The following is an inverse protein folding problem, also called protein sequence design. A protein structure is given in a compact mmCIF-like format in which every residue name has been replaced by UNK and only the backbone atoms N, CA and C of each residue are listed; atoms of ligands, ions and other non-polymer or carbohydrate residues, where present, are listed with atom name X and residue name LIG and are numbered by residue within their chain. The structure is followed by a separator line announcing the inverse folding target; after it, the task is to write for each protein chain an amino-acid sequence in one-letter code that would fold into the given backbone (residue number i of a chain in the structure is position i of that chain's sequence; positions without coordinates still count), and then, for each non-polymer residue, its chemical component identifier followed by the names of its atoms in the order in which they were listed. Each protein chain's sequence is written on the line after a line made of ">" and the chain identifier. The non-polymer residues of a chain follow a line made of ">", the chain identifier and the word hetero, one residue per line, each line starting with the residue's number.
data_IF_961448639716
#
_entry.id   IF_961448639716
#
_cell.length_a   1.000
_cell.length_b   1.000
_cell.length_c   1.000
_cell.angle_alpha   90.00
_cell.angle_beta   90.00
_cell.angle_gamma   90.00
#
_symmetry.space_group_name_H-M   'P 1'
#
loop_
_entity.id
_entity.type
_entity.pdbx_description
1 polymer ?
#
# COMPACT_ATOMS: atom_id res chain seq x y z
N UNK A 1 -64.79 19.44 71.82
CA UNK A 1 -64.33 20.30 70.21
C UNK A 1 -64.14 19.10 69.04
N UNK A 2 -64.38 18.92 68.14
CA UNK A 2 -64.48 17.89 67.06
C UNK A 2 -63.21 17.83 66.13
N UNK A 3 -62.46 16.74 65.53
CA UNK A 3 -61.64 16.30 64.74
C UNK A 3 -61.64 16.60 63.20
N UNK A 4 -61.42 16.62 62.23
CA UNK A 4 -61.04 15.44 61.43
C UNK A 4 -60.50 16.55 60.28
N UNK A 5 -59.22 16.46 59.04
CA UNK A 5 -58.86 15.38 58.68
C UNK A 5 -59.37 15.58 56.99
N UNK A 6 -58.40 14.89 56.08
CA UNK A 6 -58.89 14.45 55.00
C UNK A 6 -59.51 15.47 53.55
N UNK A 7 -59.38 14.94 52.36
CA UNK A 7 -58.54 14.25 51.28
C UNK A 7 -59.02 14.01 49.94
N UNK A 8 -58.33 14.06 49.04
CA UNK A 8 -58.47 13.56 47.65
C UNK A 8 -59.03 14.54 46.72
N UNK A 9 -59.03 14.50 45.15
CA UNK A 9 -58.50 13.61 44.75
C UNK A 9 -59.57 13.58 43.14
N UNK A 10 -59.19 13.34 41.58
CA UNK A 10 -59.95 13.19 40.54
C UNK A 10 -60.13 14.65 39.88
N UNK A 11 -60.10 14.13 38.41
CA UNK A 11 -60.07 13.52 37.37
C UNK A 11 -60.39 14.38 36.28
N UNK A 12 -59.87 14.37 34.95
CA UNK A 12 -60.03 14.17 33.76
C UNK A 12 -60.76 15.54 32.71
N UNK A 13 -60.53 16.71 31.79
CA UNK A 13 -61.28 16.15 30.47
C UNK A 13 -60.72 17.48 29.81
N UNK A 14 -59.95 16.85 28.26
CA UNK A 14 -59.61 17.83 27.57
C UNK A 14 -60.34 18.62 26.35
N UNK A 15 -59.71 19.94 26.65
CA UNK A 15 -60.90 20.67 25.28
C UNK A 15 -59.39 21.00 23.74
N UNK A 16 -60.10 21.36 23.01
CA UNK A 16 -59.54 21.02 21.51
C UNK A 16 -58.54 22.61 21.56
N UNK A 17 -57.35 22.88 20.43
CA UNK A 17 -57.33 23.47 19.17
C UNK A 17 -57.41 25.05 19.35
N UNK A 18 -56.76 25.70 19.05
CA UNK A 18 -56.68 26.88 18.18
C UNK A 18 -55.35 27.34 17.80
N UNK A 19 -55.62 27.45 16.69
CA UNK A 19 -54.60 27.85 15.48
C UNK A 19 -53.52 29.11 15.53
N UNK A 20 -52.16 28.51 15.02
CA UNK A 20 -51.15 29.35 14.83
C UNK A 20 -50.07 28.69 13.55
N UNK A 21 -50.25 28.79 12.50
CA UNK A 21 -49.67 28.91 11.41
C UNK A 21 -48.02 29.22 11.83
N UNK A 22 -47.34 28.41 11.27
CA UNK A 22 -46.03 28.72 11.01
C UNK A 22 -45.40 28.24 9.74
N UNK A 23 -45.68 28.62 8.03
CA UNK A 23 -45.53 27.35 7.57
C UNK A 23 -43.85 26.81 7.46
N UNK A 24 -43.19 25.90 7.80
CA UNK A 24 -42.00 25.26 7.65
C UNK A 24 -41.70 25.01 6.20
N UNK A 25 -41.71 25.76 5.08
CA UNK A 25 -40.87 25.52 4.11
C UNK A 25 -39.62 23.84 4.07
N UNK A 26 -39.97 23.23 3.49
CA UNK A 26 -39.65 21.87 3.41
C UNK A 26 -37.76 22.46 3.11
N UNK A 27 -36.80 22.56 3.92
CA UNK A 27 -35.44 22.17 3.90
C UNK A 27 -35.27 21.34 2.95
N UNK A 28 -34.34 21.85 1.93
CA UNK A 28 -33.97 21.04 0.78
C UNK A 28 -32.78 20.20 1.01
N UNK A 29 -33.03 18.80 1.52
CA UNK A 29 -32.68 17.80 1.55
C UNK A 29 -31.67 17.90 0.61
N UNK A 30 -30.59 18.04 0.56
CA UNK A 30 -29.18 17.79 -0.18
C UNK A 30 -29.53 16.51 -0.80
N UNK A 31 -29.18 15.98 -1.59
CA UNK A 31 -29.38 14.25 -2.08
C UNK A 31 -28.31 13.83 -1.15
N UNK A 32 -28.35 12.37 -1.14
CA UNK A 32 -27.14 11.94 -0.34
C UNK A 32 -26.02 11.66 -1.27
N UNK A 33 -24.91 11.91 -0.93
CA UNK A 33 -23.37 11.88 -1.65
C UNK A 33 -23.54 10.56 -1.62
N UNK A 34 -23.20 10.14 -3.22
CA UNK A 34 -22.99 8.89 -3.22
C UNK A 34 -22.28 8.49 -3.05
N UNK A 35 -22.10 7.34 -2.09
CA UNK A 35 -20.47 6.51 -1.45
C UNK A 35 -20.38 5.66 -2.53
N UNK A 36 -19.39 6.06 -3.05
CA UNK A 36 -18.55 5.43 -3.75
C UNK A 36 -18.28 3.71 -3.42
N UNK A 37 -18.80 2.68 -3.88
CA UNK A 37 -18.54 1.34 -3.01
C UNK A 37 -16.78 1.14 -3.48
N UNK A 38 -16.26 -0.54 -2.51
CA UNK A 38 -15.02 -0.24 -2.97
C UNK A 38 -14.71 -1.00 -4.33
N UNK A 39 -15.62 -1.30 -4.83
CA UNK A 39 -15.14 -1.73 -6.14
C UNK A 39 -15.84 -0.38 -6.83
N UNK A 40 -15.84 0.27 -7.04
CA UNK A 40 -16.12 2.06 -7.82
C UNK A 40 -14.88 2.55 -7.38
N UNK A 41 -14.16 1.97 -6.43
CA UNK A 41 -12.57 3.01 -6.13
C UNK A 41 -11.89 2.11 -6.63
N UNK A 42 -11.93 1.05 -7.27
CA UNK A 42 -11.30 0.18 -7.61
C UNK A 42 -11.24 0.28 -9.28
N UNK A 43 -12.20 -0.06 -9.41
CA UNK A 43 -11.95 0.86 -11.34
C UNK A 43 -11.96 2.22 -11.46
N UNK A 44 -11.80 3.09 -10.06
CA UNK A 44 -11.53 4.68 -10.93
C UNK A 44 -10.05 4.58 -10.63
N UNK A 45 -9.58 3.71 -9.86
CA UNK A 45 -7.78 3.51 -9.98
C UNK A 45 -7.48 2.97 -11.44
N UNK A 46 -7.89 1.93 -11.84
CA UNK A 46 -8.21 1.33 -13.03
C UNK A 46 -7.83 1.97 -14.30
N UNK A 47 -9.01 2.74 -14.10
CA UNK A 47 -8.98 3.79 -15.12
C UNK A 47 -8.04 5.00 -15.06
N UNK A 48 -7.66 5.38 -14.22
CA UNK A 48 -7.13 6.48 -14.29
C UNK A 48 -5.30 6.06 -14.42
N UNK A 49 -4.96 4.67 -14.07
CA UNK A 49 -3.88 4.29 -14.70
C UNK A 49 -3.59 3.85 -15.66
N UNK A 50 -4.87 3.47 -16.84
CA UNK A 50 -4.95 2.79 -17.88
C UNK A 50 -4.61 1.38 -17.27
N UNK A 51 -5.06 0.27 -16.60
CA UNK A 51 -4.51 -0.46 -16.22
C UNK A 51 -5.45 -1.57 -16.32
N UNK A 52 -5.93 -2.56 -16.30
CA UNK A 52 -5.83 -3.71 -15.64
C UNK A 52 -6.12 -4.29 -14.32
N UNK A 53 -7.20 -4.24 -13.40
CA UNK A 53 -7.33 -5.30 -12.22
C UNK A 53 -8.22 -5.96 -12.22
N UNK A 54 -7.44 -7.33 -12.27
CA UNK A 54 -7.83 -8.82 -12.20
C UNK A 54 -8.02 -9.14 -11.11
N UNK A 55 -10.21 -9.35 -10.39
CA UNK A 55 -10.16 -10.05 -9.46
C UNK A 55 -10.83 -12.05 -9.27
N UNK A 56 -10.78 -11.60 -10.70
CA UNK A 56 -11.33 -12.96 -10.94
C UNK A 56 -11.32 -13.79 -12.49
N UNK A 57 -11.84 -14.93 -12.70
CA UNK A 57 -11.27 -15.51 -14.50
C UNK A 57 -9.92 -15.50 -14.46
N UNK A 58 -8.89 -15.85 -13.42
CA UNK A 58 -7.84 -15.47 -13.12
C UNK A 58 -6.66 -16.83 -14.21
N UNK A 59 -6.07 -16.41 -15.05
CA UNK A 59 -5.14 -17.15 -16.09
C UNK A 59 -3.85 -18.22 -15.16
N UNK A 60 -4.41 -18.75 -14.52
CA UNK A 60 -3.53 -19.55 -13.94
C UNK A 60 -3.80 -20.90 -13.93
N UNK A 61 -2.62 -21.72 -14.17
CA UNK A 61 -0.85 -21.72 -13.62
C UNK A 61 -0.22 -20.79 -15.08
N UNK A 62 0.02 -19.86 -14.96
CA UNK A 62 0.83 -18.94 -15.85
C UNK A 62 2.59 -19.34 -15.95
N UNK A 63 2.98 -20.05 -17.49
CA UNK A 63 4.39 -20.33 -17.57
C UNK A 63 5.00 -18.86 -18.32
N UNK A 64 6.00 -18.94 -17.28
CA UNK A 64 7.44 -17.82 -17.95
C UNK A 64 8.11 -18.29 -17.90
N UNK A 65 9.20 -17.19 -18.51
CA UNK A 65 10.46 -17.57 -18.69
C UNK A 65 11.38 -18.09 -17.47
N UNK A 66 11.13 -17.51 -16.15
CA UNK A 66 11.75 -18.46 -15.28
C UNK A 66 10.95 -19.24 -14.31
N UNK A 67 9.68 -19.75 -14.40
CA UNK A 67 9.27 -20.32 -13.91
C UNK A 67 7.18 -20.32 -13.95
N UNK A 68 6.64 -21.27 -13.30
CA UNK A 68 5.47 -20.80 -12.75
C UNK A 68 4.53 -20.22 -12.01
N UNK A 69 4.09 -19.22 -12.31
CA UNK A 69 3.14 -18.15 -11.44
C UNK A 69 1.74 -19.10 -11.83
N UNK A 70 1.51 -19.18 -9.92
CA UNK A 70 0.27 -19.67 -9.15
C UNK A 70 -0.30 -19.41 -8.76
N UNK A 71 -1.68 -19.45 -8.79
CA UNK A 71 -2.59 -18.75 -7.68
C UNK A 71 -3.73 -19.47 -7.73
N UNK A 72 -4.93 -19.36 -7.08
CA UNK A 72 -6.28 -19.07 -7.11
C UNK A 72 -6.95 -17.90 -7.09
N UNK A 73 -8.78 -17.54 -7.26
CA UNK A 73 -9.48 -16.71 -6.85
C UNK A 73 -9.39 -16.37 -5.25
N UNK A 74 -9.53 -15.25 -5.15
CA UNK A 74 -9.91 -14.86 -3.26
C UNK A 74 -11.03 -14.56 -2.94
N UNK A 75 -11.74 -15.18 -2.10
CA UNK A 75 -12.72 -14.90 -1.64
C UNK A 75 -13.57 -13.54 -1.63
N UNK A 76 -14.97 -13.29 -1.44
CA UNK A 76 -15.25 -11.88 -1.91
C UNK A 76 -15.20 -11.14 -0.71
N UNK A 77 -15.03 -11.40 0.53
CA UNK A 77 -14.64 -10.74 1.63
C UNK A 77 -13.31 -10.65 1.95
N UNK A 78 -12.40 -11.48 1.65
CA UNK A 78 -11.09 -10.73 1.34
C UNK A 78 -10.79 -10.21 0.40
N UNK A 79 -11.39 -9.80 -0.96
CA UNK A 79 -11.08 -8.73 -1.78
C UNK A 79 -11.86 -7.41 -0.94
N UNK A 80 -12.85 -7.45 -0.40
CA UNK A 80 -13.66 -6.55 0.29
C UNK A 80 -12.57 -5.80 1.29
N UNK A 81 -11.71 -6.78 2.10
CA UNK A 81 -11.14 -6.26 3.00
C UNK A 81 -9.60 -5.61 2.36
N UNK A 82 -9.12 -5.97 1.45
CA UNK A 82 -7.81 -5.75 0.80
C UNK A 82 -8.47 -4.55 -0.39
N UNK A 83 -9.34 -4.49 -1.05
CA UNK A 83 -9.53 -3.16 -1.71
C UNK A 83 -9.41 -1.92 -1.07
N UNK A 84 -9.62 -1.13 0.03
CA UNK A 84 -9.33 -0.19 0.85
C UNK A 84 -7.99 0.26 0.46
N UNK A 85 -7.24 -0.76 1.31
CA UNK A 85 -5.88 -0.34 1.26
C UNK A 85 -4.92 -0.68 0.35
N UNK A 86 -5.17 -0.97 -1.20
CA UNK A 86 -4.86 -0.86 -2.32
C UNK A 86 -5.09 0.50 -3.01
N UNK A 87 -5.99 0.72 -2.80
CA UNK A 87 -7.05 2.20 -3.49
C UNK A 87 -5.85 3.13 -2.93
N UNK A 88 -5.97 3.32 -1.56
CA UNK A 88 -5.41 4.23 -0.25
C UNK A 88 -3.58 4.16 -0.90
N UNK A 89 -2.82 2.99 -1.28
CA UNK A 89 -1.28 3.00 -1.49
C UNK A 89 -0.99 3.26 -2.71
N UNK A 90 -1.78 2.99 -3.76
CA UNK A 90 -1.75 2.92 -5.00
C UNK A 90 -2.00 3.98 -5.77
N UNK A 91 -2.97 4.61 -4.96
CA UNK A 91 -3.41 6.20 -5.69
C UNK A 91 -2.50 7.42 -5.41
N UNK A 92 -1.10 6.88 -4.39
CA UNK A 92 -0.24 7.60 -4.08
C UNK A 92 0.62 8.30 -5.42
N UNK A 93 0.73 7.14 -6.56
CA UNK A 93 1.53 7.28 -7.13
C UNK A 93 0.98 8.01 -8.45
N UNK A 94 1.61 8.91 -9.25
CA UNK A 94 1.59 9.71 -10.79
C UNK A 94 1.29 8.66 -11.84
N UNK A 95 0.09 8.86 -12.33
CA UNK A 95 -0.05 7.94 -13.39
C UNK A 95 0.91 7.67 -14.67
N UNK A 96 1.82 8.61 -14.66
CA UNK A 96 3.17 8.85 -15.74
C UNK A 96 3.94 7.52 -15.21
N UNK A 97 4.05 7.44 -13.83
CA UNK A 97 5.28 6.34 -13.35
C UNK A 97 4.54 5.22 -13.51
N UNK A 98 2.65 4.89 -13.63
CA UNK A 98 2.79 3.50 -13.59
C UNK A 98 2.82 3.29 -15.11
N UNK A 99 3.00 4.39 -16.42
CA UNK A 99 2.72 3.98 -17.61
C UNK A 99 4.57 3.99 -17.81
N UNK A 100 5.41 4.86 -17.20
CA UNK A 100 6.70 4.25 -17.27
C UNK A 100 7.47 2.97 -16.67
N UNK A 101 6.66 2.49 -15.72
CA UNK A 101 7.30 1.20 -14.97
C UNK A 101 6.54 0.11 -15.97
N UNK A 102 5.71 0.42 -17.08
CA UNK A 102 4.94 -0.16 -18.48
C UNK A 102 4.06 -1.37 -17.53
N UNK A 103 3.21 -1.05 -16.28
CA UNK A 103 2.24 -1.79 -15.57
C UNK A 103 1.21 -1.92 -16.50
N UNK A 104 0.53 -3.20 -16.96
CA UNK A 104 -0.50 -3.10 -17.45
C UNK A 104 -1.47 -3.66 -17.04
N UNK A 105 -1.30 -4.41 -15.92
CA UNK A 105 -2.43 -5.26 -14.89
C UNK A 105 -1.49 -5.20 -13.61
N UNK A 106 -2.75 -5.51 -12.53
CA UNK A 106 -2.36 -5.82 -11.05
C UNK A 106 -3.41 -7.11 -11.03
N UNK A 107 -3.12 -8.24 -10.58
CA UNK A 107 -3.75 -9.01 -10.07
C UNK A 107 -3.67 -9.70 -8.67
N UNK A 108 -5.50 -9.25 -8.05
CA UNK A 108 -5.72 -10.16 -6.47
C UNK A 108 -5.77 -11.64 -6.71
N UNK A 109 -4.90 -12.10 -5.80
CA UNK A 109 -5.15 -13.80 -5.80
C UNK A 109 -5.33 -14.27 -4.41
N UNK A 110 -5.58 -15.19 -4.02
CA UNK A 110 -5.09 -16.40 -2.99
C UNK A 110 -3.67 -17.63 -3.46
N UNK A 111 -3.16 -17.95 -2.52
CA UNK A 111 -2.11 -19.46 -2.64
C UNK A 111 -1.45 -18.36 -4.58
N UNK A 112 -0.98 -17.63 -3.68
CA UNK A 112 0.29 -17.30 -5.27
C UNK A 112 1.58 -17.85 -4.83
N UNK A 113 2.20 -18.42 -5.65
CA UNK A 113 3.09 -19.26 -5.83
C UNK A 113 4.18 -18.79 -7.23
N UNK A 114 5.64 -18.52 -6.76
CA UNK A 114 6.05 -18.81 -7.89
C UNK A 114 7.77 -19.88 -8.30
N UNK A 115 7.03 -20.45 -9.29
CA UNK A 115 8.78 -21.89 -9.11
C UNK A 115 8.25 -22.67 -8.28
N UNK A 116 7.19 -22.50 -7.24
CA UNK A 116 6.49 -23.83 -6.15
C UNK A 116 6.64 -22.94 -5.30
N UNK A 117 7.38 -21.52 -4.62
CA UNK A 117 7.28 -21.02 -3.80
C UNK A 117 6.37 -20.30 -3.32
N UNK A 118 6.08 -20.17 -2.44
CA UNK A 118 4.84 -19.52 -1.73
C UNK A 118 5.39 -17.99 -1.81
N UNK A 119 4.87 -16.89 -2.41
CA UNK A 119 5.12 -15.41 -2.61
C UNK A 119 3.72 -14.44 -2.30
N UNK A 120 4.10 -13.79 -1.71
CA UNK A 120 3.47 -12.37 -1.61
C UNK A 120 3.20 -11.82 -2.80
N UNK A 121 3.80 -11.62 -2.67
CA UNK A 121 3.72 -11.33 -4.67
C UNK A 121 4.96 -11.57 -5.72
N UNK A 122 4.37 -10.92 -6.93
CA UNK A 122 5.43 -11.55 -8.29
C UNK A 122 5.46 -10.48 -9.03
N UNK A 123 6.57 -9.42 -9.38
CA UNK A 123 6.92 -8.85 -10.20
C UNK A 123 6.89 -9.37 -11.81
N UNK A 124 5.92 -9.67 -12.34
CA UNK A 124 6.15 -10.25 -13.87
C UNK A 124 6.56 -9.20 -15.01
N UNK A 125 7.69 -9.27 -15.18
CA UNK A 125 8.33 -8.10 -16.26
C UNK A 125 8.23 -8.46 -17.56
N UNK A 126 8.07 -10.11 -18.07
CA UNK A 126 7.35 -10.19 -19.32
C UNK A 126 5.84 -10.12 -19.39
N UNK A 127 5.17 -10.37 -18.67
CA UNK A 127 3.79 -9.79 -19.31
C UNK A 127 3.28 -8.42 -18.49
N UNK A 128 4.12 -8.13 -17.89
CA UNK A 128 3.88 -6.40 -17.42
C UNK A 128 2.76 -6.69 -16.23
N UNK A 129 2.44 -7.66 -15.34
CA UNK A 129 1.61 -7.85 -14.51
C UNK A 129 1.89 -8.04 -13.04
N UNK A 130 1.72 -7.33 -12.29
CA UNK A 130 2.18 -7.13 -10.50
C UNK A 130 1.08 -8.26 -9.68
N UNK A 131 1.38 -9.81 -9.23
CA UNK A 131 0.56 -10.23 -8.77
C UNK A 131 0.70 -10.02 -7.51
N UNK A 132 -0.43 -9.84 -6.82
CA UNK A 132 -0.81 -9.71 -4.98
C UNK A 132 -1.38 -10.98 -4.51
N UNK A 133 -1.05 -11.62 -3.71
CA UNK A 133 -1.56 -12.22 -2.45
C UNK A 133 -2.21 -11.51 -1.54
N UNK A 134 -3.45 -11.78 -1.80
CA UNK A 134 -4.63 -10.67 -0.96
C UNK A 134 -4.41 -11.27 0.74
N UNK A 135 -4.52 -12.44 0.67
CA UNK A 135 -5.44 -13.11 2.00
C UNK A 135 -3.82 -13.41 2.87
N UNK A 136 -2.51 -13.51 2.48
CA UNK A 136 -1.78 -14.04 3.27
C UNK A 136 -0.93 -12.61 3.71
N UNK A 137 -0.91 -12.61 5.05
CA UNK A 137 -0.59 -11.23 5.79
C UNK A 137 -1.69 -10.45 5.90
N UNK A 138 -2.99 -10.66 5.85
CA UNK A 138 -4.06 -9.83 5.36
C UNK A 138 -4.33 -9.15 7.13
N UNK A 139 -3.66 -9.79 7.85
CA UNK A 139 -3.70 -9.27 10.13
C UNK A 139 -2.91 -8.16 10.06
N UNK A 140 -2.15 -8.61 9.16
CA UNK A 140 -0.66 -7.29 9.27
C UNK A 140 -0.98 -6.00 7.74
N UNK A 141 -2.00 -4.90 8.16
CA UNK A 141 -1.85 -3.66 6.63
C UNK A 141 -0.54 -3.89 6.44
N UNK A 142 0.22 -3.11 7.48
CA UNK A 142 1.71 -2.65 7.56
C UNK A 142 2.53 -3.58 6.61
N UNK A 143 2.59 -4.78 6.79
CA UNK A 143 3.47 -6.04 5.76
C UNK A 143 2.76 -6.13 4.57
N UNK A 144 1.36 -5.76 4.26
CA UNK A 144 0.73 -5.69 2.96
C UNK A 144 1.55 -4.65 2.19
N UNK A 145 1.45 -3.42 2.72
CA UNK A 145 1.66 -2.08 2.10
C UNK A 145 3.09 -2.05 1.54
N UNK A 146 3.96 -2.65 2.06
CA UNK A 146 5.42 -3.36 2.19
C UNK A 146 5.56 -4.23 0.90
N UNK A 147 4.88 -4.79 0.84
CA UNK A 147 5.26 -5.85 -0.10
C UNK A 147 4.21 -5.49 -1.87
N UNK A 148 3.42 -4.88 -1.02
CA UNK A 148 3.26 -4.09 -2.51
C UNK A 148 4.30 -3.21 -3.27
N UNK A 149 4.62 -2.11 -2.29
CA UNK A 149 5.71 -1.26 -2.50
C UNK A 149 7.25 -1.62 -3.50
N UNK A 150 7.69 -3.01 -2.24
CA UNK A 150 8.78 -3.39 -2.94
C UNK A 150 8.60 -4.54 -3.83
N UNK A 151 7.57 -4.80 -4.43
CA UNK A 151 7.55 -5.38 -5.74
C UNK A 151 7.29 -5.19 -6.94
N UNK A 152 6.48 -3.70 -6.62
CA UNK A 152 6.00 -2.91 -7.85
C UNK A 152 7.60 -1.79 -8.05
N UNK A 153 8.29 -1.90 -7.03
CA UNK A 153 9.47 -1.19 -7.47
C UNK A 153 10.38 -2.04 -8.30
N UNK A 154 10.30 -3.46 -7.92
CA UNK A 154 11.57 -3.89 -8.97
C UNK A 154 10.90 -4.13 -10.65
N UNK A 155 9.68 -3.39 -11.02
CA UNK A 155 9.24 -3.25 -12.14
C UNK A 155 9.43 -1.92 -12.56
N UNK A 156 9.67 -0.81 -11.54
CA UNK A 156 10.13 0.05 -11.69
C UNK A 156 11.90 0.40 -12.07
N UNK A 157 12.64 -0.21 -11.72
CA UNK A 157 13.89 -0.25 -11.20
C UNK A 157 14.62 -1.69 -12.67
N UNK A 158 13.77 -2.57 -12.92
CA UNK A 158 13.92 -2.73 -14.67
C UNK A 158 13.87 -2.12 -15.69
N UNK A 159 12.81 -0.84 -15.27
CA UNK A 159 12.53 -0.07 -16.94
C UNK A 159 13.41 0.83 -16.83
N UNK A 160 14.01 1.11 -15.81
CA UNK A 160 15.14 2.38 -15.44
C UNK A 160 16.04 2.45 -16.18
N UNK A 161 16.84 1.21 -16.64
CA UNK A 161 18.27 1.05 -17.23
C UNK A 161 18.15 -0.62 -17.67
N UNK A 162 17.49 -1.75 -17.01
CA UNK A 162 17.43 -3.26 -17.04
C UNK A 162 18.30 -3.74 -16.49
N UNK A 163 19.05 -3.31 -15.40
CA UNK A 163 19.93 -3.44 -15.11
C UNK A 163 19.70 -3.75 -13.61
N UNK A 164 19.01 -4.90 -13.07
CA UNK A 164 18.50 -4.85 -11.82
C UNK A 164 19.41 -5.25 -10.47
N UNK A 165 20.43 -6.15 -10.81
CA UNK A 165 21.43 -6.70 -9.79
C UNK A 165 22.93 -6.25 -10.14
N UNK A 166 22.79 -4.88 -10.98
CA UNK A 166 24.19 -4.10 -11.09
C UNK A 166 23.49 -2.67 -11.11
N UNK A 167 24.22 -1.89 -10.36
CA UNK A 167 24.33 -0.18 -10.19
C UNK A 167 25.35 -0.02 -9.22
N UNK A 168 26.75 0.56 -10.42
CA UNK A 168 27.81 0.86 -9.74
C UNK A 168 27.83 2.31 -8.69
N UNK A 169 27.20 3.14 -8.77
CA UNK A 169 26.86 4.48 -8.02
C UNK A 169 25.87 4.06 -6.85
N UNK A 170 24.80 2.99 -6.67
CA UNK A 170 24.63 2.51 -5.65
C UNK A 170 25.37 1.81 -4.84
N UNK A 171 26.04 0.76 -5.29
CA UNK A 171 27.42 -0.04 -4.58
C UNK A 171 28.61 0.79 -4.05
N UNK A 172 29.18 2.60 -4.41
CA UNK A 172 29.74 2.95 -4.03
C UNK A 172 29.16 3.76 -2.79
N UNK A 173 27.76 4.07 -2.63
CA UNK A 173 27.36 4.13 -1.16
C UNK A 173 27.45 3.30 0.00
N UNK A 174 27.48 1.96 -0.12
CA UNK A 174 27.85 1.22 0.63
C UNK A 174 29.09 1.42 1.64
N UNK A 175 28.97 0.60 2.80
CA UNK A 175 29.93 0.82 4.12
C UNK A 175 31.21 0.25 3.30
N UNK A 176 32.06 0.84 3.90
CA UNK A 176 33.90 0.47 3.21
C UNK A 176 33.94 -0.99 3.07
N UNK A 177 34.21 -2.02 2.54
CA UNK A 177 34.62 -3.30 2.25
C UNK A 177 33.47 -4.25 2.47
N UNK A 178 32.13 -3.16 2.55
CA UNK A 178 30.66 -4.27 2.50
C UNK A 178 30.50 -4.99 1.22
N UNK A 179 29.88 -6.20 1.03
CA UNK A 179 29.68 -7.17 -0.19
C UNK A 179 28.48 -7.14 0.21
N UNK A 180 27.15 -7.50 -0.78
CA UNK A 180 26.07 -8.07 -0.81
C UNK A 180 26.30 -10.06 -0.92
N UNK A 181 25.60 -10.53 -0.42
CA UNK A 181 25.07 -11.51 -0.43
C UNK A 181 25.60 -12.27 -1.51
N UNK A 182 26.13 -13.57 -1.83
CA UNK A 182 26.07 -14.13 -3.41
C UNK A 182 24.87 -14.81 -3.92
N UNK A 183 23.78 -14.62 -3.06
CA UNK A 183 22.45 -15.47 -3.14
C UNK A 183 21.54 -14.45 -3.50
N UNK A 184 21.50 -13.26 -3.50
CA UNK A 184 20.38 -12.48 -3.46
C UNK A 184 19.48 -12.37 -2.65
N UNK A 185 18.68 -11.73 -2.78
CA UNK A 185 17.07 -12.16 -1.12
C UNK A 185 16.67 -13.55 -1.47
N UNK A 186 16.45 -13.77 -2.37
CA UNK A 186 16.28 -15.55 -1.89
C UNK A 186 16.88 -16.49 -1.32
N UNK A 187 18.30 -15.81 -1.05
CA UNK A 187 19.01 -16.97 0.29
C UNK A 187 18.46 -16.56 1.42
N UNK A 188 17.44 -15.88 1.42
CA UNK A 188 17.49 -15.25 2.80
C UNK A 188 15.45 -15.20 3.39
N UNK A 189 14.68 -15.25 2.39
CA UNK A 189 13.38 -15.13 1.90
C UNK A 189 12.73 -16.25 2.95
N UNK A 190 12.83 -17.37 3.54
CA UNK A 190 12.65 -18.34 4.03
C UNK A 190 12.88 -18.33 5.68
N UNK A 191 13.75 -16.91 6.06
CA UNK A 191 13.99 -16.88 7.26
C UNK A 191 13.19 -15.81 8.05
N UNK A 192 12.45 -16.33 9.56
CA UNK A 192 11.90 -15.17 9.59
C UNK A 192 12.63 -14.14 10.38
N UNK A 193 12.09 -12.72 10.19
CA UNK A 193 12.62 -11.72 11.02
C UNK A 193 13.03 -10.71 10.10
N UNK A 194 13.70 -11.14 8.84
CA UNK A 194 14.93 -10.48 8.00
C UNK A 194 14.31 -9.02 7.08
N UNK A 195 13.02 -8.54 7.25
CA UNK A 195 12.48 -7.82 6.95
C UNK A 195 12.36 -6.53 8.02
N UNK A 196 12.56 -7.31 8.90
CA UNK A 196 12.29 -6.25 10.15
C UNK A 196 13.41 -5.05 10.19
N UNK A 197 12.77 -4.12 10.59
CA UNK A 197 13.65 -2.67 10.91
C UNK A 197 14.39 -2.44 11.72
N UNK A 198 15.42 -2.52 11.74
CA UNK A 198 16.64 -2.47 12.54
C UNK A 198 17.61 -1.67 12.33
N UNK A 199 18.33 -0.95 13.70
CA UNK A 199 19.62 0.01 13.57
C UNK A 199 20.54 -0.99 13.68
N UNK A 200 20.68 -2.38 13.41
CA UNK A 200 22.30 -3.29 13.50
C UNK A 200 23.08 -2.72 11.80
N UNK A 201 22.89 -2.61 11.09
CA UNK A 201 23.08 -2.92 10.02
C UNK A 201 23.31 -1.37 9.71
N UNK A 202 24.48 -0.56 9.56
CA UNK A 202 24.95 0.74 9.07
C UNK A 202 24.49 1.11 7.61
N UNK A 203 23.41 1.56 7.25
CA UNK A 203 23.11 1.82 5.72
C UNK A 203 22.43 0.91 4.96
N UNK A 204 21.44 0.21 5.90
CA UNK A 204 20.69 -0.86 5.56
C UNK A 204 19.38 -0.56 6.53
N UNK A 205 18.35 -0.94 6.17
CA UNK A 205 17.03 -0.85 7.07
C UNK A 205 16.43 -2.34 7.61
N UNK A 206 17.38 -3.45 7.26
CA UNK A 206 17.23 -4.80 7.72
C UNK A 206 17.96 -5.69 7.14
N UNK A 207 18.08 -7.10 7.56
CA UNK A 207 19.01 -7.99 7.56
C UNK A 207 18.70 -8.22 5.90
N UNK A 208 17.07 -8.01 5.22
CA UNK A 208 17.23 -8.97 3.96
C UNK A 208 17.43 -7.52 3.03
N UNK A 209 17.83 -6.09 2.94
CA UNK A 209 18.43 -5.23 2.56
C UNK A 209 19.81 -5.59 2.28
N UNK A 210 21.06 -6.06 2.85
CA UNK A 210 21.98 -6.77 3.03
C UNK A 210 22.36 -7.90 1.54
N UNK A 211 20.93 -8.76 1.05
CA UNK A 211 21.07 -9.38 0.67
C UNK A 211 21.26 -9.40 -1.21
N UNK A 212 21.18 -8.27 -1.68
CA UNK A 212 21.34 -7.99 -3.04
C UNK A 212 20.92 -6.35 -3.11
N UNK A 213 21.66 -5.76 -4.23
CA UNK A 213 21.52 -4.37 -4.60
C UNK A 213 19.98 -3.88 -4.94
N UNK A 214 19.24 -4.82 -5.74
CA UNK A 214 17.71 -5.07 -6.21
C UNK A 214 17.31 -4.86 -4.82
N UNK A 215 17.14 -5.68 -3.68
CA UNK A 215 16.60 -5.61 -2.76
C UNK A 215 17.09 -4.54 -1.59
N UNK A 216 17.99 -3.67 -1.60
CA UNK A 216 18.19 -2.72 -0.46
C UNK A 216 17.73 -1.18 -1.10
N UNK A 217 17.61 -1.19 -2.70
CA UNK A 217 16.61 -0.43 -3.34
C UNK A 217 15.30 -0.80 -3.23
N UNK A 218 14.87 -1.96 -3.62
CA UNK A 218 13.13 -1.82 -2.85
C UNK A 218 12.88 -1.78 -1.81
N UNK A 219 13.80 -2.32 -0.71
CA UNK A 219 13.40 -1.93 1.02
C UNK A 219 13.37 -0.65 0.93
N UNK A 220 14.42 -0.01 0.77
CA UNK A 220 14.61 1.75 0.78
C UNK A 220 12.84 2.23 0.62
N UNK A 221 12.88 1.80 -1.13
CA UNK A 221 11.92 2.51 -1.50
C UNK A 221 10.43 2.35 -0.92
N UNK A 222 10.35 1.41 -0.59
CA UNK A 222 9.11 0.78 0.56
C UNK A 222 9.07 1.22 1.62
N UNK A 223 10.18 1.43 2.13
CA UNK A 223 10.07 1.67 3.64
C UNK A 223 9.98 3.45 3.50
N UNK A 224 10.41 4.47 2.64
CA UNK A 224 10.17 5.45 2.22
C UNK A 224 8.30 6.09 1.91
N UNK A 225 7.91 5.19 1.18
CA UNK A 225 6.23 4.93 1.10
C UNK A 225 5.54 4.94 2.98
N UNK A 226 6.00 3.27 3.20
CA UNK A 226 5.28 2.73 4.37
C UNK A 226 5.17 3.69 5.67
N UNK A 227 7.23 3.64 6.45
CA UNK A 227 7.38 4.04 7.07
C UNK A 227 8.21 5.20 7.18
N UNK A 228 8.24 6.27 6.55
CA UNK A 228 8.90 6.85 5.75
C UNK A 228 9.69 8.28 7.33
N UNK A 229 8.88 8.39 8.24
CA UNK A 229 9.25 8.90 9.31
C UNK A 229 10.63 8.30 10.01
N UNK A 230 10.33 6.87 10.10
CA UNK A 230 11.38 6.01 10.96
C UNK A 230 12.40 5.95 9.95
N UNK A 231 12.37 6.39 8.42
CA UNK A 231 13.36 6.46 7.48
C UNK A 231 14.08 7.43 7.72
N UNK A 232 13.22 8.77 8.16
CA UNK A 232 13.98 10.04 8.36
C UNK A 232 14.99 10.04 9.59
N UNK A 233 14.12 9.42 10.74
CA UNK A 233 14.87 9.57 11.82
C UNK A 233 15.81 9.17 11.96
N UNK A 234 15.77 7.92 10.95
CA UNK A 234 17.20 7.13 10.97
C UNK A 234 18.52 7.76 9.75
N UNK A 235 17.64 7.61 8.87
CA UNK A 235 18.76 8.66 7.93
C UNK A 235 19.49 10.02 8.71
N UNK A 236 18.94 10.63 9.98
CA UNK A 236 19.25 11.74 10.29
C UNK A 236 21.03 11.52 11.30
N UNK A 237 21.09 10.06 11.31
CA UNK A 237 21.93 9.63 12.42
C UNK A 237 22.94 8.81 11.70
N UNK A 238 22.80 8.68 10.21
CA UNK A 238 23.10 7.11 9.31
C UNK A 238 23.26 7.92 8.04
N UNK A 239 24.66 8.26 7.85
CA UNK A 239 25.26 9.00 6.69
C UNK A 239 24.85 7.82 5.19
N UNK A 240 25.16 7.15 5.49
CA UNK A 240 25.14 6.29 3.95
C UNK A 240 23.61 5.87 3.90
N UNK A 241 22.94 5.84 4.74
CA UNK A 241 21.21 5.45 4.47
C UNK A 241 20.95 7.03 4.19
N UNK A 242 21.24 7.78 4.58
CA UNK A 242 21.02 9.58 3.92
C UNK A 242 21.30 9.39 2.79
N UNK A 243 22.45 9.11 2.02
CA UNK A 243 22.70 9.06 0.61
C UNK A 243 22.22 8.48 -0.04
N UNK A 244 21.81 7.25 0.60
CA UNK A 244 20.75 6.10 -0.14
C UNK A 244 19.57 6.16 -0.54
N UNK A 245 18.77 7.40 0.66
CA UNK A 245 17.41 8.15 0.64
C UNK A 245 17.59 9.01 -0.50
N UNK A 246 18.56 9.61 -0.62
CA UNK A 246 18.49 11.01 -1.62
C UNK A 246 18.86 10.33 -3.07
N UNK A 247 19.63 9.40 -3.19
CA UNK A 247 20.30 8.09 -4.36
C UNK A 247 18.55 8.05 -4.90
N UNK A 248 17.84 7.01 -4.00
CA UNK A 248 16.66 6.86 -4.43
C UNK A 248 15.58 7.80 -5.29
N UNK A 249 15.62 9.52 -3.94
CA UNK A 249 14.98 9.92 -5.00
C UNK A 249 15.26 10.39 -6.00
N UNK A 250 16.41 10.52 -6.16
CA UNK A 250 17.22 11.10 -7.31
C UNK A 250 16.91 9.82 -8.93
N UNK A 251 17.04 9.32 -8.60
CA UNK A 251 16.43 7.95 -9.41
C UNK A 251 15.38 8.29 -9.93
N UNK A 252 14.27 7.97 -8.79
CA UNK A 252 13.00 8.22 -9.11
C UNK A 252 12.45 9.27 -10.14
N UNK A 253 12.84 10.75 -9.67
CA UNK A 253 12.77 11.79 -10.36
C UNK A 253 13.33 12.02 -11.35
N UNK A 254 14.14 11.06 -11.61
CA UNK A 254 15.31 11.00 -13.23
C UNK A 254 14.22 10.07 -13.83
N UNK A 255 13.77 9.28 -13.31
CA UNK A 255 12.60 8.03 -13.88
C UNK A 255 11.66 9.08 -14.54
N UNK A 256 10.92 9.47 -13.36
CA UNK A 256 9.61 10.23 -13.58
C UNK A 256 9.65 11.44 -12.73
N UNK A 257 9.74 13.15 -13.67
CA UNK A 257 9.68 14.00 -12.74
C UNK A 257 8.62 14.22 -11.99
N UNK A 258 7.79 13.53 -12.04
CA UNK A 258 6.52 13.10 -11.12
C UNK A 258 6.65 13.35 -9.45
N UNK A 259 7.82 12.04 -9.46
CA UNK A 259 8.21 11.63 -8.18
C UNK A 259 9.25 12.69 -7.64
N UNK A 260 8.76 14.25 -7.33
CA UNK A 260 9.89 14.98 -7.32
C UNK A 260 9.23 15.21 -5.32
N UNK A 261 9.88 16.28 -5.00
CA UNK A 261 9.42 16.83 -3.66
C UNK A 261 8.05 17.01 -3.24
N UNK A 262 6.81 17.22 -4.20
CA UNK A 262 5.87 17.36 -3.60
C UNK A 262 4.48 16.06 -4.15
N UNK A 263 5.44 15.17 -4.39
CA UNK A 263 5.18 13.77 -4.13
C UNK A 263 5.42 13.09 -2.59
N UNK A 264 6.49 13.29 -2.21
CA UNK A 264 7.19 12.97 -1.31
C UNK A 264 6.62 13.45 0.03
N UNK A 265 5.93 14.94 -0.07
CA UNK A 265 5.15 15.64 0.56
C UNK A 265 3.79 14.94 0.97
N UNK A 266 3.26 14.49 -0.26
CA UNK A 266 1.91 13.87 -0.68
C UNK A 266 2.28 12.07 0.29
N UNK A 267 3.08 11.79 0.30
CA UNK A 267 3.36 10.22 0.59
C UNK A 267 3.66 10.57 2.08
N UNK A 268 3.99 11.59 2.67
CA UNK A 268 4.52 12.35 4.44
C UNK A 268 3.06 12.04 5.16
N UNK A 269 2.23 12.94 4.59
CA UNK A 269 0.52 12.94 4.67
C UNK A 269 -0.10 11.96 4.69
N UNK A 270 0.02 11.33 4.12
CA UNK A 270 -0.93 9.79 3.95
C UNK A 270 -0.16 8.74 4.98
N UNK A 271 1.28 8.68 5.36
CA UNK A 271 1.43 8.29 6.35
C UNK A 271 1.17 8.51 7.41
N UNK A 272 1.36 9.89 8.23
CA UNK A 272 0.42 10.66 9.12
C UNK A 272 -1.01 10.03 9.21
N UNK A 273 -1.91 10.36 8.20
CA UNK A 273 -3.98 9.67 7.84
C UNK A 273 -3.07 8.12 8.67
N UNK A 274 -2.15 7.51 8.47
CA UNK A 274 -2.46 6.12 8.79
C UNK A 274 -2.26 5.40 10.37
N UNK A 275 -1.39 7.12 10.75
CA UNK A 275 -0.83 6.37 12.29
C UNK A 275 -1.95 7.10 12.98
N UNK A 276 -2.90 7.94 12.79
CA UNK A 276 -4.19 8.71 13.29
C UNK A 276 -5.05 7.78 13.51
N UNK A 277 -5.93 6.41 13.08
CA UNK A 277 -6.60 5.50 12.70
C UNK A 277 -6.31 4.42 13.53
#
# INVERSE_FOLDING_TARGET
>A
MHLLSNLLLSIFLSISLFSGYSEISPAHAEPPQNEMTPVDELQRVAHNYQIEILTSNLDFPLKTTHGLIEGKAAAEQQLLAYQPLFVQEFSLYPPKLIRLAKLKRVVFCDELSFAGQRRNAVPDFEHNTLYLDIVRGIENSLYMRKVMHHDFYHMIDYRDDGRLYNDDRWLLLNPPQFQYSRGGGKSVQDLAETSVLTDKYPGFLNHYSTMGVEEDKAEIFAHMLVEGSYVNRRAARDDVLAAKVERMKELLEKFCPEMNSEFWKKVEKAEQNHQQR
#
